data_IF_637197579094
#
_entry.id   IF_637197579094
#
_cell.length_a   1.000
_cell.length_b   1.000
_cell.length_c   1.000
_cell.angle_alpha   90.00
_cell.angle_beta   90.00
_cell.angle_gamma   90.00
#
_symmetry.space_group_name_H-M   'P 1'
#
loop_
_entity.id
_entity.type
_entity.pdbx_description
1 polymer ?
#
# COMPACT_ATOMS: atom_id res chain seq x y z
N UNK A 1 -17.51 -6.25 30.40
CA UNK A 1 -17.29 -6.90 28.96
C UNK A 1 -16.82 -5.85 28.10
N UNK A 2 -15.85 -5.17 27.52
CA UNK A 2 -15.97 -3.95 26.95
C UNK A 2 -15.93 -4.79 25.46
N UNK A 3 -16.89 -4.21 24.90
CA UNK A 3 -17.42 -4.64 23.38
C UNK A 3 -16.20 -4.27 22.31
N UNK A 4 -15.40 -4.56 21.39
CA UNK A 4 -14.76 -4.41 20.36
C UNK A 4 -15.48 -4.06 19.15
N UNK A 5 -15.47 -2.99 18.25
CA UNK A 5 -15.73 -2.98 16.87
C UNK A 5 -14.76 -2.50 16.18
N UNK A 6 -14.92 -2.82 14.72
CA UNK A 6 -14.56 -2.38 13.62
C UNK A 6 -15.82 -0.82 12.83
N UNK A 7 -14.85 -0.06 12.86
CA UNK A 7 -15.38 1.21 12.59
C UNK A 7 -15.07 1.95 11.42
N UNK A 8 -14.24 1.24 10.64
CA UNK A 8 -13.79 1.67 9.50
C UNK A 8 -12.69 1.12 8.71
N UNK A 9 -13.04 1.18 7.37
CA UNK A 9 -12.07 -0.08 6.28
C UNK A 9 -11.53 0.60 5.25
N UNK A 10 -10.62 0.39 4.80
CA UNK A 10 -9.91 0.61 3.64
C UNK A 10 -9.33 -0.65 3.05
N UNK A 11 -9.10 -0.57 1.55
CA UNK A 11 -8.77 -1.40 0.69
C UNK A 11 -7.51 -1.38 -0.57
N UNK A 12 -7.45 -2.10 -0.40
CA UNK A 12 -6.21 -2.01 -2.27
C UNK A 12 -5.70 -3.34 -2.49
N UNK A 13 -6.92 -3.67 -3.47
CA UNK A 13 -6.86 -5.14 -3.87
C UNK A 13 -6.53 -5.02 -5.39
N UNK A 14 -6.65 -6.30 -6.08
CA UNK A 14 -6.52 -6.70 -7.52
C UNK A 14 -7.98 -6.40 -7.68
N UNK A 15 -8.92 -6.22 -7.23
CA UNK A 15 -10.23 -6.11 -7.43
C UNK A 15 -11.12 -4.54 -7.48
N UNK A 16 -10.04 -3.93 -6.74
CA UNK A 16 -9.87 -2.45 -6.42
C UNK A 16 -9.85 -1.72 -5.32
N UNK A 17 -9.45 -0.55 -5.54
CA UNK A 17 -8.77 0.54 -5.04
C UNK A 17 -9.30 1.05 -3.81
N UNK A 18 -10.32 0.89 -3.73
CA UNK A 18 -11.54 1.11 -2.42
C UNK A 18 -12.00 0.08 -1.90
N UNK A 19 -12.98 0.23 -0.55
CA UNK A 19 -13.73 -0.79 -0.12
C UNK A 19 -15.00 -0.89 -1.13
N UNK A 20 -15.71 -0.33 -1.78
CA UNK A 20 -16.67 -0.29 -2.52
C UNK A 20 -16.23 -1.20 -3.34
N UNK A 21 -15.28 -0.59 -4.51
CA UNK A 21 -14.74 -1.24 -5.47
C UNK A 21 -14.70 -2.97 -5.13
N UNK A 22 -13.88 -3.21 -4.10
CA UNK A 22 -12.98 -4.52 -4.09
C UNK A 22 -14.70 -5.34 -3.30
N UNK A 23 -15.86 -4.70 -2.60
CA UNK A 23 -17.01 -5.27 -2.14
C UNK A 23 -17.70 -5.63 -2.84
N UNK A 24 -17.87 -4.94 -4.60
CA UNK A 24 -18.97 -4.96 -5.46
C UNK A 24 -18.12 -5.99 -6.32
N UNK A 25 -16.30 -6.08 -6.39
CA UNK A 25 -16.15 -7.08 -6.98
C UNK A 25 -16.40 -8.52 -6.78
N UNK A 26 -16.32 -8.69 -5.10
CA UNK A 26 -16.63 -9.65 -4.48
C UNK A 26 -18.03 -10.27 -5.07
N UNK A 27 -18.81 -9.42 -4.82
CA UNK A 27 -20.47 -9.73 -4.99
C UNK A 27 -20.96 -9.96 -6.14
N UNK A 28 -19.46 -9.74 -7.50
CA UNK A 28 -20.84 -9.79 -8.88
C UNK A 28 -19.36 -10.98 -9.36
N UNK A 29 -18.34 -11.61 -8.48
CA UNK A 29 -17.67 -12.90 -8.73
C UNK A 29 -16.91 -12.29 -9.78
N UNK A 30 -16.42 -11.23 -9.62
CA UNK A 30 -15.26 -10.98 -10.51
C UNK A 30 -13.82 -11.03 -10.22
N UNK A 31 -13.19 -11.60 -11.41
CA UNK A 31 -11.82 -12.85 -11.17
C UNK A 31 -10.69 -11.45 -10.88
N UNK A 32 -10.04 -11.69 -9.84
CA UNK A 32 -8.64 -10.72 -9.34
C UNK A 32 -7.53 -11.28 -9.49
N UNK A 33 -7.46 -12.34 -10.11
CA UNK A 33 -6.42 -13.46 -10.63
C UNK A 33 -6.39 -12.91 -12.32
N UNK A 34 -5.34 -12.73 -12.95
CA UNK A 34 -5.07 -12.38 -14.12
C UNK A 34 -3.57 -12.35 -15.02
N UNK A 35 -3.53 -12.36 -16.30
CA UNK A 35 -2.02 -12.64 -16.48
C UNK A 35 -1.02 -11.69 -16.12
N UNK A 36 0.06 -11.62 -15.68
CA UNK A 36 1.08 -11.43 -15.05
C UNK A 36 1.78 -9.90 -16.01
N UNK A 37 1.68 -9.15 -16.16
CA UNK A 37 2.29 -8.02 -17.31
C UNK A 37 3.18 -6.99 -16.85
N UNK A 38 3.52 -7.14 -15.13
CA UNK A 38 4.45 -6.54 -14.52
C UNK A 38 5.79 -6.90 -15.09
N UNK A 39 6.02 -7.91 -15.48
CA UNK A 39 7.18 -8.50 -16.22
C UNK A 39 7.00 -9.77 -17.14
N UNK A 40 8.00 -10.27 -17.78
CA UNK A 40 7.94 -11.37 -18.48
C UNK A 40 7.92 -12.89 -18.01
N UNK A 41 6.89 -13.04 -17.58
CA UNK A 41 6.45 -14.63 -16.71
C UNK A 41 5.99 -15.62 -17.68
N UNK A 42 6.94 -15.87 -18.86
CA UNK A 42 6.53 -17.01 -19.84
C UNK A 42 8.03 -18.19 -19.33
N UNK A 43 8.83 -17.70 -18.64
CA UNK A 43 9.81 -18.65 -18.31
C UNK A 43 9.52 -19.25 -16.58
N UNK A 44 8.74 -18.34 -16.07
CA UNK A 44 8.48 -18.60 -14.72
C UNK A 44 7.72 -20.19 -13.98
N UNK A 45 6.64 -20.40 -15.31
CA UNK A 45 6.13 -21.66 -15.28
C UNK A 45 4.65 -21.44 -14.11
N UNK A 46 4.69 -20.04 -13.75
CA UNK A 46 3.64 -19.20 -13.28
C UNK A 46 3.50 -17.76 -14.28
N UNK A 47 1.89 -17.76 -14.89
CA UNK A 47 1.96 -16.56 -15.99
C UNK A 47 0.64 -15.96 -15.46
N UNK A 48 -0.04 -16.49 -14.10
CA UNK A 48 -1.19 -15.18 -13.64
C UNK A 48 -0.75 -15.39 -12.13
N UNK A 49 -1.23 -13.99 -11.58
CA UNK A 49 -1.29 -13.53 -10.50
C UNK A 49 -2.26 -12.36 -10.15
N UNK A 50 -2.74 -11.98 -8.75
CA UNK A 50 -3.48 -10.48 -8.23
C UNK A 50 -2.35 -9.68 -8.38
N UNK A 51 -2.87 -8.89 -9.27
CA UNK A 51 -1.82 -7.45 -9.36
C UNK A 51 -3.48 -6.58 -9.27
N UNK A 52 -2.34 -5.23 -8.45
CA UNK A 52 -3.21 -4.06 -8.54
C UNK A 52 -2.58 -3.38 -9.71
N UNK A 53 -3.87 -3.05 -10.38
CA UNK A 53 -4.39 -1.99 -11.24
C UNK A 53 -4.78 -0.56 -10.75
N UNK A 54 -4.17 0.15 -11.89
CA UNK A 54 -4.96 1.41 -11.47
C UNK A 54 -4.67 2.07 -10.54
N UNK A 55 -4.12 1.98 -9.73
CA UNK A 55 -3.26 2.56 -8.45
C UNK A 55 -2.48 4.06 -8.55
N UNK A 56 -2.95 5.11 -7.87
CA UNK A 56 -2.30 6.29 -8.37
C UNK A 56 -1.78 6.55 -6.49
N UNK A 57 -0.96 6.27 -6.47
CA UNK A 57 -0.63 7.29 -4.92
C UNK A 57 -0.44 8.31 -4.68
N UNK A 58 -0.65 9.37 -5.81
CA UNK A 58 -0.66 10.57 -6.26
C UNK A 58 -1.92 11.28 -5.23
N UNK A 59 -2.91 10.40 -5.25
CA UNK A 59 -4.46 10.51 -4.58
C UNK A 59 -4.27 11.00 -3.28
N UNK A 60 -3.72 9.87 -2.26
CA UNK A 60 -3.74 10.03 -0.83
C UNK A 60 -2.37 10.37 -0.45
N UNK A 61 -1.47 9.40 -1.14
CA UNK A 61 0.19 9.11 -0.66
C UNK A 61 0.83 10.78 -0.81
N UNK A 62 0.30 11.48 -1.72
CA UNK A 62 1.49 12.23 -2.85
C UNK A 62 2.22 11.95 -3.38
N UNK A 63 2.70 12.86 -4.23
CA UNK A 63 4.14 12.53 -5.33
C UNK A 63 5.09 12.40 -4.81
N UNK A 64 5.50 13.25 -3.93
CA UNK A 64 6.66 13.38 -3.06
C UNK A 64 7.13 12.73 -1.86
N UNK A 65 6.37 11.63 -1.53
CA UNK A 65 6.50 10.79 -0.63
C UNK A 65 6.41 9.72 -1.26
N UNK A 66 5.45 9.49 -1.62
CA UNK A 66 5.37 8.04 -2.43
C UNK A 66 6.51 7.96 -3.65
N UNK A 67 7.65 8.28 -3.86
CA UNK A 67 9.10 8.19 -4.51
C UNK A 67 9.67 7.86 -3.28
N UNK A 68 9.38 7.76 -1.87
CA UNK A 68 10.69 7.40 -1.00
C UNK A 68 9.99 6.25 -0.57
N UNK A 69 8.65 5.54 -1.12
CA UNK A 69 8.16 4.13 -0.48
C UNK A 69 8.13 3.36 -1.19
N UNK A 70 8.46 2.29 -1.25
CA UNK A 70 7.76 1.01 -1.88
C UNK A 70 6.76 0.88 -1.86
N UNK A 71 5.95 -0.24 -2.82
CA UNK A 71 5.07 0.15 -3.54
C UNK A 71 3.88 -0.82 -2.26
N UNK A 72 4.26 -1.18 -1.50
CA UNK A 72 3.67 -1.92 -0.55
C UNK A 72 3.12 -1.24 0.52
N UNK A 73 4.18 -0.26 0.98
CA UNK A 73 4.31 1.02 2.15
C UNK A 73 3.38 1.95 1.53
N UNK A 74 3.36 2.47 0.17
CA UNK A 74 1.94 2.98 -0.66
C UNK A 74 0.88 2.53 -0.44
N UNK A 75 0.44 1.32 -0.78
CA UNK A 75 -0.78 0.48 -0.54
C UNK A 75 -1.35 0.65 1.28
N UNK A 76 -0.21 0.46 1.94
CA UNK A 76 -0.94 0.45 3.27
C UNK A 76 -0.87 2.31 3.55
N UNK A 77 -0.39 2.72 3.39
CA UNK A 77 -0.51 4.50 3.69
C UNK A 77 -2.01 4.58 3.44
N UNK A 78 -2.42 3.92 1.58
CA UNK A 78 -3.57 4.49 1.14
C UNK A 78 -4.77 3.76 1.69
N UNK A 79 -4.38 2.28 1.88
CA UNK A 79 -5.60 1.52 2.60
C UNK A 79 -5.90 2.27 4.30
N UNK A 80 -4.79 2.46 5.12
CA UNK A 80 -4.78 3.05 6.00
C UNK A 80 -5.73 4.57 6.55
N UNK A 81 -5.72 5.37 5.17
CA UNK A 81 -5.73 6.88 4.97
C UNK A 81 -7.73 6.23 4.40
N UNK A 82 -7.99 5.05 3.90
CA UNK A 82 -9.45 5.22 3.53
C UNK A 82 -10.19 4.47 4.70
N UNK A 83 -9.22 3.79 5.58
CA UNK A 83 -10.28 3.55 6.83
C UNK A 83 -9.95 4.29 7.91
N UNK A 84 -9.41 5.71 8.24
CA UNK A 84 -9.31 6.72 9.03
C UNK A 84 -10.67 7.80 8.37
N UNK A 85 -10.48 7.29 7.03
CA UNK A 85 -11.93 8.65 6.30
C UNK A 85 -13.33 7.66 7.21
N UNK A 86 -13.06 6.37 6.69
CA UNK A 86 -14.44 5.90 6.80
C UNK A 86 -14.79 5.73 8.03
N UNK A 87 -13.99 5.69 9.49
CA UNK A 87 -14.16 6.04 10.46
C UNK A 87 -14.87 7.19 11.25
N UNK A 88 -14.17 8.34 9.81
CA UNK A 88 -14.87 9.65 10.77
C UNK A 88 -13.91 9.92 11.32
N UNK A 89 -12.55 9.80 11.83
CA UNK A 89 -11.69 10.04 12.46
C UNK A 89 -10.69 10.92 11.85
N UNK A 90 -10.63 10.95 10.22
CA UNK A 90 -9.96 11.99 9.70
C UNK A 90 -10.25 13.53 9.47
N UNK A 91 -9.65 14.52 9.61
CA UNK A 91 -9.83 15.67 9.68
C UNK A 91 -9.79 16.55 8.53
N UNK A 92 -10.79 17.59 8.47
CA UNK A 92 -10.80 18.11 7.54
C UNK A 92 -9.77 18.85 6.72
N UNK A 93 -9.44 18.58 5.13
CA UNK A 93 -8.37 19.11 4.47
C UNK A 93 -8.03 20.77 4.58
N UNK A 94 -6.93 20.81 5.52
CA UNK A 94 -5.90 21.85 6.16
C UNK A 94 -5.64 22.51 7.27
N UNK A 95 -6.41 21.40 7.98
CA UNK A 95 -6.77 21.45 9.35
C UNK A 95 -4.41 21.22 9.90
N UNK A 96 -4.40 21.84 11.38
CA UNK A 96 -3.52 21.22 11.89
C UNK A 96 -3.09 19.80 12.33
N UNK A 97 -4.24 19.42 12.71
CA UNK A 97 -3.94 17.77 13.40
C UNK A 97 -4.74 16.68 11.67
N UNK A 98 -3.88 15.79 11.36
CA UNK A 98 -4.50 15.63 9.98
C UNK A 98 -5.68 14.13 10.61
N UNK A 99 -5.83 14.20 11.88
CA UNK A 99 -7.03 13.38 12.82
C UNK A 99 -7.77 13.75 13.52
N UNK A 100 -9.10 13.30 13.95
CA UNK A 100 -9.73 13.78 15.08
C UNK A 100 -9.75 13.30 16.10
N UNK A 101 -8.74 12.38 16.60
CA UNK A 101 -8.64 11.46 17.43
C UNK A 101 -8.75 12.33 18.89
N UNK A 102 -9.40 11.83 19.87
CA UNK A 102 -9.28 12.45 20.86
C UNK A 102 -8.11 12.48 21.79
N UNK A 103 -7.93 11.20 21.76
CA UNK A 103 -6.78 10.92 22.75
C UNK A 103 -6.00 9.97 21.73
N UNK A 104 -4.44 10.95 21.43
CA UNK A 104 -3.79 10.07 20.34
C UNK A 104 -2.71 9.24 21.12
N UNK A 105 -3.27 9.08 22.84
CA UNK A 105 -1.96 8.68 23.67
C UNK A 105 -2.31 6.72 23.75
N UNK A 106 -3.60 6.88 23.15
CA UNK A 106 -4.34 5.67 22.94
C UNK A 106 -4.90 4.98 21.92
N UNK A 107 -4.13 5.94 20.56
CA UNK A 107 -4.65 5.28 19.39
C UNK A 107 -2.71 4.67 18.62
N UNK A 108 -3.09 3.50 18.88
CA UNK A 108 -2.19 2.60 17.88
C UNK A 108 -2.16 2.11 16.74
N UNK A 109 -0.95 2.59 15.75
CA UNK A 109 -1.08 1.46 14.40
C UNK A 109 -0.11 0.19 14.51
N UNK A 110 -0.75 -0.54 13.90
CA UNK A 110 -0.36 -2.19 13.82
C UNK A 110 -0.01 -2.62 12.40
N UNK A 111 0.98 -2.49 11.93
CA UNK A 111 1.25 -2.71 10.42
C UNK A 111 1.69 -4.18 10.15
N UNK A 112 0.97 -5.08 9.37
CA UNK A 112 1.63 -6.92 9.44
C UNK A 112 1.94 -6.62 8.06
N UNK A 113 3.30 -6.74 7.57
CA UNK A 113 4.03 -6.81 6.40
C UNK A 113 4.98 -8.13 6.09
N UNK A 114 4.05 -8.73 4.95
CA UNK A 114 4.75 -10.45 4.31
C UNK A 114 6.49 -10.27 4.31
N UNK A 115 7.03 -9.54 3.42
CA UNK A 115 8.66 -9.55 3.07
C UNK A 115 9.13 -7.99 3.03
N UNK A 116 8.21 -6.79 2.64
CA UNK A 116 8.56 -5.79 2.58
C UNK A 116 8.78 -5.67 1.17
N UNK A 117 10.23 -4.52 0.57
CA UNK A 117 10.07 -3.57 -0.81
C UNK A 117 10.67 -4.76 -1.53
N UNK A 118 10.53 -5.83 -1.50
CA UNK A 118 10.82 -6.55 -2.57
C UNK A 118 11.93 -6.30 -3.89
N UNK A 119 11.06 -5.22 -4.42
CA UNK A 119 11.43 -4.51 -5.76
C UNK A 119 12.47 -3.69 -5.70
N UNK A 120 12.62 -3.26 -3.95
CA UNK A 120 13.09 -2.25 -3.97
C UNK A 120 14.72 -2.95 -3.22
N UNK A 121 14.73 -3.79 -2.81
CA UNK A 121 15.78 -4.80 -2.47
C UNK A 121 16.75 -5.25 -3.65
N UNK A 122 15.54 -5.84 -4.85
CA UNK A 122 16.16 -6.32 -6.03
C UNK A 122 16.53 -4.97 -7.07
N UNK A 123 16.24 -3.95 -6.98
CA UNK A 123 16.98 -3.08 -7.89
C UNK A 123 17.72 -2.42 -7.12
N UNK A 124 18.33 -2.08 -5.67
CA UNK A 124 19.59 -1.57 -5.31
C UNK A 124 20.56 -2.69 -5.62
N UNK A 125 20.20 -4.09 -5.60
CA UNK A 125 21.11 -4.92 -5.31
C UNK A 125 21.95 -5.09 -6.57
N UNK A 126 20.80 -5.05 -7.90
CA UNK A 126 21.21 -4.79 -9.41
C UNK A 126 22.24 -3.45 -9.71
N UNK A 127 21.62 -2.41 -9.16
CA UNK A 127 21.87 -1.65 -8.96
C UNK A 127 23.71 -1.28 -8.13
N UNK A 128 24.27 -1.68 -7.44
CA UNK A 128 24.76 -1.91 -6.33
C UNK A 128 25.96 -2.85 -7.39
N UNK A 129 25.90 -4.10 -7.83
CA UNK A 129 26.45 -5.08 -8.46
C UNK A 129 26.93 -4.03 -9.92
N UNK A 130 26.23 -3.58 -10.75
CA UNK A 130 26.27 -2.87 -11.63
C UNK A 130 27.00 -1.70 -11.63
N UNK A 131 26.86 -0.81 -10.57
CA UNK A 131 27.38 0.74 -10.49
C UNK A 131 27.82 0.87 -9.40
N UNK A 132 28.31 0.01 -8.27
CA UNK A 132 29.27 0.02 -7.13
C UNK A 132 28.04 0.78 -5.96
N UNK A 133 28.91 0.30 -5.18
CA UNK A 133 28.45 -0.15 -3.71
C UNK A 133 28.09 1.71 -3.62
N UNK A 134 28.42 3.05 -4.00
CA UNK A 134 28.08 4.18 -3.61
C UNK A 134 26.80 4.56 -4.46
N UNK A 135 26.82 3.82 -5.39
CA UNK A 135 25.16 4.11 -5.95
C UNK A 135 24.21 3.74 -5.30
N UNK A 136 24.26 2.95 -4.51
CA UNK A 136 22.74 2.39 -3.87
C UNK A 136 22.23 3.48 -2.87
N UNK A 137 20.95 3.65 -2.82
CA UNK A 137 20.19 4.59 -2.54
C UNK A 137 20.51 4.77 -0.92
N UNK A 138 20.62 5.79 -0.31
CA UNK A 138 20.56 6.32 1.20
C UNK A 138 19.55 5.94 2.06
N UNK A 139 18.24 5.77 0.93
CA UNK A 139 16.63 5.54 1.35
C UNK A 139 16.41 3.93 1.13
N UNK A 140 17.66 3.35 0.89
CA UNK A 140 17.61 2.02 0.74
C UNK A 140 16.75 1.08 1.52
N UNK A 141 17.27 1.24 3.23
CA UNK A 141 16.48 0.76 4.09
C UNK A 141 15.05 1.57 4.57
N UNK A 142 14.76 2.52 4.47
CA UNK A 142 13.34 2.87 5.30
C UNK A 142 12.58 2.35 4.00
N UNK A 143 12.91 2.51 2.67
CA UNK A 143 12.06 2.06 1.67
C UNK A 143 11.44 0.78 1.18
N UNK A 144 12.73 -0.45 2.23
CA UNK A 144 12.79 -1.85 2.00
C UNK A 144 11.80 -2.33 3.40
N UNK A 145 11.88 -1.68 4.46
CA UNK A 145 10.97 -2.01 5.52
C UNK A 145 9.37 -2.06 5.62
#
# INVERSE_FOLDING_TARGET
MSRVVITGLGAVTPLGNDTETFLNGIFNEKMGIKPITKFDASETGITVAGQVDGFDPAQRVGKRDARKMDLFSQYAVDAADQALENAGLKSAEGSENPTTVQDPTRFGVILGNGIGGLTTIQDQVIKMHDKGPQRVSPLFVPESI
#
